data_IF_157594808493
#
_entry.id   IF_157594808493
#
_cell.length_a   1.000
_cell.length_b   1.000
_cell.length_c   1.000
_cell.angle_alpha   90.00
_cell.angle_beta   90.00
_cell.angle_gamma   90.00
#
_symmetry.space_group_name_H-M   'P 1'
#
loop_
_entity.id
_entity.type
_entity.pdbx_description
1 polymer ?
#
# COMPACT_ATOMS: atom_id res chain seq x y z
N UNK A 1 -11.35 9.75 16.95
CA UNK A 1 -10.26 8.92 16.56
C UNK A 1 -10.88 7.47 16.25
N UNK A 2 -11.40 6.76 15.41
CA UNK A 2 -12.50 5.90 14.86
C UNK A 2 -11.24 4.48 14.87
N UNK A 3 -11.30 3.10 15.88
CA UNK A 3 -10.98 2.25 15.39
C UNK A 3 -11.68 1.09 15.28
N UNK A 4 -11.94 0.56 14.06
CA UNK A 4 -12.59 -0.56 13.85
C UNK A 4 -11.62 -1.74 13.97
N UNK A 5 -12.03 -2.77 14.60
CA UNK A 5 -11.35 -4.24 15.06
C UNK A 5 -12.74 -5.12 14.95
N UNK A 6 -12.08 -6.27 13.59
CA UNK A 6 -13.10 -7.00 13.38
C UNK A 6 -12.72 -8.60 13.99
N UNK A 7 -13.83 -8.88 15.02
CA UNK A 7 -13.25 -10.20 15.28
C UNK A 7 -14.13 -11.46 14.39
N UNK A 8 -13.13 -12.23 14.30
CA UNK A 8 -13.47 -13.59 13.76
C UNK A 8 -13.15 -14.92 14.65
N UNK A 9 -13.95 -15.15 15.27
CA UNK A 9 -14.46 -16.38 16.16
C UNK A 9 -14.70 -17.97 15.13
N UNK A 10 -13.41 -18.19 14.80
CA UNK A 10 -14.20 -20.05 14.48
C UNK A 10 -13.28 -20.79 15.15
N UNK A 11 -13.72 -21.28 16.48
CA UNK A 11 -12.84 -22.52 16.53
C UNK A 11 -13.11 -23.72 15.61
N UNK A 12 -11.88 -24.23 15.32
CA UNK A 12 -11.31 -26.09 14.61
C UNK A 12 -10.99 -26.71 15.66
N UNK A 13 -11.49 -27.56 15.91
CA UNK A 13 -11.43 -28.95 16.63
C UNK A 13 -10.59 -29.82 15.60
N UNK A 14 -9.24 -30.37 16.00
CA UNK A 14 -8.79 -31.34 15.28
C UNK A 14 -9.39 -32.71 15.52
N UNK A 15 -9.24 -33.48 14.17
CA UNK A 15 -9.00 -34.70 14.47
C UNK A 15 -8.14 -35.49 13.19
N UNK A 16 -7.80 -36.82 13.46
CA UNK A 16 -6.64 -37.41 12.74
C UNK A 16 -6.94 -38.15 11.66
N UNK A 17 -5.94 -38.35 10.49
CA UNK A 17 -6.65 -39.74 9.94
C UNK A 17 -5.21 -40.11 9.09
N UNK A 18 -4.83 -40.84 8.75
CA UNK A 18 -3.59 -41.92 8.52
C UNK A 18 -3.64 -42.75 7.26
N UNK A 19 -2.80 -42.97 6.15
CA UNK A 19 -2.87 -44.05 5.39
C UNK A 19 -1.61 -43.47 3.79
N UNK A 20 -1.01 -44.15 3.71
CA UNK A 20 -0.14 -44.90 3.14
C UNK A 20 0.12 -45.19 1.92
N UNK A 21 0.75 -45.48 1.01
CA UNK A 21 1.55 -46.37 0.24
C UNK A 21 1.54 -45.36 -1.45
N UNK A 22 2.83 -45.54 -1.85
CA UNK A 22 3.58 -46.94 -2.29
C UNK A 22 3.83 -46.84 -3.86
N UNK A 23 4.95 -47.16 -4.25
CA UNK A 23 4.85 -47.22 -6.34
C UNK A 23 5.94 -46.50 -6.75
N UNK A 24 7.02 -47.55 -6.36
CA UNK A 24 8.28 -47.53 -7.23
C UNK A 24 8.06 -47.52 -8.95
N UNK A 25 8.99 -46.58 -9.66
CA UNK A 25 9.98 -47.48 -10.89
C UNK A 25 10.23 -46.14 -11.54
N UNK A 26 11.20 -46.14 -11.80
CA UNK A 26 12.90 -46.66 -12.29
C UNK A 26 12.91 -46.36 -13.87
N UNK A 27 14.03 -46.31 -14.65
CA UNK A 27 14.85 -46.37 -15.55
C UNK A 27 14.31 -45.52 -17.10
N UNK A 28 15.04 -45.24 -17.96
CA UNK A 28 16.74 -45.33 -18.14
C UNK A 28 16.93 -44.51 -19.14
N UNK A 29 18.11 -43.99 -19.49
CA UNK A 29 19.58 -43.92 -20.15
C UNK A 29 19.31 -44.22 -21.48
N UNK A 30 19.39 -43.24 -22.26
CA UNK A 30 20.36 -43.20 -23.33
C UNK A 30 21.50 -41.83 -23.87
N UNK A 31 22.63 -42.23 -24.45
CA UNK A 31 23.62 -41.46 -24.46
C UNK A 31 23.74 -41.72 -25.71
N UNK A 32 24.27 -40.55 -26.63
CA UNK A 32 24.88 -40.24 -28.24
C UNK A 32 25.38 -38.80 -28.20
N UNK A 33 26.94 -39.68 -28.47
CA UNK A 33 27.97 -38.59 -29.03
C UNK A 33 28.18 -38.02 -30.46
N UNK A 34 28.70 -37.37 -30.40
CA UNK A 34 29.77 -36.74 -31.53
C UNK A 34 29.22 -36.42 -32.92
N UNK A 35 29.61 -35.32 -33.38
CA UNK A 35 30.80 -35.06 -34.21
C UNK A 35 30.97 -33.47 -34.59
N UNK A 36 32.05 -32.90 -34.72
CA UNK A 36 32.94 -31.85 -34.73
C UNK A 36 32.51 -31.84 -36.47
N UNK A 37 32.57 -30.94 -36.47
CA UNK A 37 33.50 -30.34 -38.03
C UNK A 37 33.36 -28.83 -38.33
N UNK A 38 34.66 -28.10 -38.78
CA UNK A 38 35.15 -26.64 -38.67
C UNK A 38 35.00 -25.73 -39.87
N UNK A 39 35.29 -24.62 -39.53
CA UNK A 39 35.35 -23.55 -40.33
C UNK A 39 34.86 -22.14 -41.28
N UNK A 40 34.85 -21.34 -40.56
CA UNK A 40 34.60 -19.97 -41.45
C UNK A 40 34.52 -18.99 -40.99
N UNK A 41 35.49 -17.96 -40.78
CA UNK A 41 36.11 -16.70 -40.33
C UNK A 41 35.29 -15.36 -40.87
N UNK A 42 34.27 -14.60 -40.87
CA UNK A 42 34.46 -13.53 -41.11
C UNK A 42 34.07 -12.68 -40.15
N UNK A 43 34.87 -11.45 -39.86
CA UNK A 43 35.18 -10.34 -38.92
C UNK A 43 33.97 -9.26 -39.51
N UNK A 44 32.73 -9.02 -38.67
CA UNK A 44 31.59 -8.48 -38.71
C UNK A 44 31.40 -7.34 -36.84
N UNK A 45 32.02 -6.17 -37.26
CA UNK A 45 31.92 -5.10 -36.15
C UNK A 45 30.55 -5.97 -35.21
N UNK A 46 31.40 -5.47 -34.03
CA UNK A 46 30.82 -5.62 -32.61
C UNK A 46 29.23 -4.82 -32.65
N UNK A 47 28.04 -4.42 -32.70
CA UNK A 47 27.08 -3.83 -32.16
C UNK A 47 26.74 -4.55 -30.94
N UNK A 48 27.18 -3.93 -29.98
CA UNK A 48 26.59 -4.57 -28.65
C UNK A 48 24.95 -4.24 -28.56
N UNK A 49 24.73 -5.92 -27.66
CA UNK A 49 23.50 -6.37 -27.89
C UNK A 49 22.50 -4.73 -27.32
N UNK A 50 22.11 -4.23 -27.80
CA UNK A 50 20.87 -3.66 -27.40
C UNK A 50 19.93 -4.12 -26.65
N UNK A 51 20.28 -3.96 -25.12
CA UNK A 51 18.93 -4.39 -24.07
C UNK A 51 17.47 -4.03 -24.46
N UNK A 52 16.13 -4.62 -24.67
CA UNK A 52 15.41 -4.38 -25.18
C UNK A 52 14.59 -3.30 -23.66
N UNK A 53 14.32 -2.34 -24.00
CA UNK A 53 13.74 -1.43 -23.28
C UNK A 53 12.95 -2.11 -22.22
N UNK A 54 13.16 -2.48 -20.75
CA UNK A 54 12.55 -3.21 -20.16
C UNK A 54 11.04 -3.48 -20.39
N UNK A 55 10.79 -4.27 -20.55
CA UNK A 55 9.26 -5.13 -19.95
C UNK A 55 9.25 -4.84 -18.35
N UNK A 56 8.52 -3.78 -18.13
CA UNK A 56 8.13 -3.61 -17.09
C UNK A 56 7.82 -4.50 -16.26
N UNK A 57 8.68 -5.42 -15.41
CA UNK A 57 7.94 -7.10 -14.65
C UNK A 57 7.00 -6.60 -13.79
N UNK A 58 5.82 -6.63 -14.47
CA UNK A 58 4.57 -6.26 -13.16
C UNK A 58 4.63 -7.50 -12.10
N UNK A 59 5.68 -7.25 -10.90
CA UNK A 59 5.81 -8.08 -9.87
C UNK A 59 4.21 -7.89 -8.86
N UNK A 60 3.55 -9.38 -8.99
CA UNK A 60 2.43 -9.39 -8.04
C UNK A 60 2.84 -8.90 -6.77
N UNK A 61 2.27 -8.56 -5.76
CA UNK A 61 2.81 -8.91 -4.19
C UNK A 61 1.72 -10.93 -3.92
N UNK A 62 3.46 -10.93 -3.31
CA UNK A 62 3.49 -12.52 -2.70
C UNK A 62 3.67 -12.87 -1.03
N UNK A 63 3.03 -13.61 -0.79
CA UNK A 63 3.11 -14.08 0.66
C UNK A 63 4.30 -14.84 1.04
N UNK A 64 5.33 -14.35 -0.04
CA UNK A 64 7.18 -15.03 0.51
C UNK A 64 8.26 -14.52 1.61
N UNK A 65 7.70 -13.36 1.77
CA UNK A 65 8.41 -12.36 2.66
C UNK A 65 7.87 -12.86 4.11
N UNK A 66 6.86 -12.82 4.52
CA UNK A 66 5.54 -13.08 5.19
C UNK A 66 6.24 -15.10 5.98
N UNK A 67 6.07 -15.74 4.89
CA UNK A 67 6.27 -16.98 4.76
C UNK A 67 8.20 -17.88 4.93
N UNK A 68 8.68 -17.10 4.75
CA UNK A 68 9.95 -16.96 5.39
C UNK A 68 10.73 -16.18 6.44
N UNK A 69 9.61 -15.57 7.38
CA UNK A 69 9.29 -15.33 8.68
C UNK A 69 8.65 -16.12 9.45
N UNK A 70 7.46 -16.85 8.99
CA UNK A 70 6.89 -18.10 9.50
C UNK A 70 7.93 -19.05 9.62
N UNK A 71 8.70 -19.41 8.93
CA UNK A 71 9.80 -20.72 8.62
C UNK A 71 10.51 -20.57 10.04
N UNK A 72 11.12 -19.50 10.28
CA UNK A 72 11.79 -18.74 11.45
C UNK A 72 11.22 -18.82 13.22
N UNK A 73 9.77 -19.20 12.80
CA UNK A 73 8.78 -19.53 13.83
C UNK A 73 8.47 -17.58 14.44
N UNK A 74 8.95 -17.04 13.36
CA UNK A 74 7.87 -15.60 13.43
C UNK A 74 7.38 -15.48 13.23
N UNK A 75 6.21 -15.06 14.10
CA UNK A 75 4.52 -14.92 13.80
C UNK A 75 3.78 -14.47 14.99
N UNK A 76 3.02 -13.45 15.36
CA UNK A 76 2.40 -12.82 14.15
C UNK A 76 3.12 -12.00 13.11
N UNK A 77 2.53 -11.84 11.79
CA UNK A 77 3.50 -11.02 10.62
C UNK A 77 2.01 -10.00 10.55
N UNK A 78 2.25 -8.43 10.43
CA UNK A 78 1.88 -7.41 10.03
C UNK A 78 2.16 -6.61 8.64
N UNK A 79 1.50 -6.49 7.79
CA UNK A 79 1.34 -5.14 6.70
C UNK A 79 1.10 -4.16 7.01
N UNK A 80 1.43 -2.78 6.67
CA UNK A 80 0.44 -1.63 7.25
C UNK A 80 1.10 -0.68 5.66
N UNK A 81 0.94 -0.02 5.62
CA UNK A 81 0.34 1.08 3.86
C UNK A 81 -0.74 2.54 4.87
N UNK A 82 -0.43 3.17 4.23
CA UNK A 82 -1.39 4.56 4.68
C UNK A 82 -1.96 4.69 3.06
N UNK A 83 -3.25 5.81 2.81
CA UNK A 83 -3.42 6.59 1.90
C UNK A 83 -3.81 7.96 2.13
N UNK A 84 -3.78 8.99 1.54
CA UNK A 84 -4.34 10.08 1.52
C UNK A 84 -2.76 11.27 1.95
N UNK A 85 -2.16 10.86 1.22
CA UNK A 85 -0.55 12.17 1.93
C UNK A 85 -0.49 13.22 0.89
N UNK A 86 -1.18 13.33 -0.22
CA UNK A 86 -0.52 14.17 -1.07
C UNK A 86 -2.17 15.25 -1.20
N UNK A 87 -3.38 14.81 -0.85
CA UNK A 87 -4.31 15.60 -1.09
C UNK A 87 -4.35 16.94 -0.09
N UNK A 88 -4.93 17.95 -0.46
CA UNK A 88 -5.03 19.12 0.32
C UNK A 88 -6.16 18.87 1.22
N UNK A 89 -7.19 18.12 1.40
CA UNK A 89 -7.96 17.82 2.26
C UNK A 89 -7.97 16.28 2.55
N UNK A 90 -8.66 15.94 3.72
CA UNK A 90 -8.83 15.06 4.61
C UNK A 90 -7.84 14.39 5.20
N UNK A 91 -8.07 13.21 6.08
CA UNK A 91 -7.20 12.93 6.86
C UNK A 91 -6.08 11.67 6.04
N UNK A 92 -4.89 11.60 6.45
CA UNK A 92 -4.40 10.17 5.95
C UNK A 92 -4.63 9.29 6.75
N UNK A 93 -5.00 8.06 5.92
CA UNK A 93 -5.84 6.87 6.52
C UNK A 93 -4.52 5.84 6.53
N UNK A 94 -3.92 5.38 7.35
CA UNK A 94 -3.26 3.76 7.77
C UNK A 94 -3.94 2.71 8.19
N UNK A 95 -3.63 2.06 7.64
CA UNK A 95 -4.14 -0.03 7.55
C UNK A 95 -3.18 -0.70 8.37
N UNK A 96 -3.68 -1.52 8.90
CA UNK A 96 -2.38 -2.61 9.33
C UNK A 96 -3.08 -4.11 9.05
N UNK A 97 -2.52 -4.92 8.76
CA UNK A 97 -3.59 -5.99 8.21
C UNK A 97 -2.22 -7.50 8.74
N UNK A 98 -3.04 -8.44 9.69
CA UNK A 98 -2.24 -10.11 9.47
C UNK A 98 -3.06 -10.46 8.89
N UNK A 99 -2.44 -11.52 7.40
CA UNK A 99 -3.07 -12.52 6.82
C UNK A 99 -3.68 -13.69 7.72
N UNK A 100 -4.43 -14.43 7.08
CA UNK A 100 -4.50 -15.87 7.57
C UNK A 100 -3.68 -16.26 6.55
N UNK A 101 -2.68 -17.53 7.29
CA UNK A 101 -1.60 -18.11 6.23
C UNK A 101 -2.16 -19.20 5.16
N UNK A 102 -3.30 -19.51 6.01
CA UNK A 102 -3.89 -20.74 4.96
C UNK A 102 -5.25 -20.24 4.08
N UNK A 103 -5.03 -19.01 4.11
CA UNK A 103 -6.76 -18.17 3.56
C UNK A 103 -6.23 -16.66 3.20
N UNK A 104 -5.04 -16.91 2.44
CA UNK A 104 -5.22 -15.78 2.01
C UNK A 104 -5.75 -15.01 0.60
N UNK A 105 -6.27 -13.94 0.44
CA UNK A 105 -7.34 -13.30 -0.32
C UNK A 105 -6.49 -13.20 -1.92
N UNK A 106 -7.12 -14.07 -2.97
CA UNK A 106 -6.56 -14.15 -4.18
C UNK A 106 -6.94 -13.04 -5.19
N UNK A 107 -6.08 -12.25 -5.50
CA UNK A 107 -5.95 -10.73 -6.72
C UNK A 107 -5.13 -9.93 -5.82
N UNK A 108 -4.65 -9.74 -4.11
CA UNK A 108 -4.02 -8.80 -3.76
C UNK A 108 -3.03 -7.84 -5.15
N UNK A 109 -3.19 -6.57 -5.09
CA UNK A 109 -1.90 -6.14 -5.67
C UNK A 109 -2.33 -4.49 -5.01
N UNK A 110 -1.05 -3.93 -5.67
CA UNK A 110 -1.13 -2.41 -5.40
C UNK A 110 -2.55 -1.61 -5.69
N UNK A 111 -3.18 -0.96 -4.47
CA UNK A 111 -4.31 -0.24 -4.66
C UNK A 111 -4.57 0.65 -6.02
N UNK A 112 -3.76 1.00 -6.26
CA UNK A 112 -3.76 2.26 -7.76
C UNK A 112 -3.79 1.44 -8.70
N UNK A 113 -3.17 0.07 -8.76
CA UNK A 113 -3.70 -1.15 -10.47
C UNK A 113 -5.60 -1.52 -10.21
N UNK A 114 -5.91 -1.53 -9.25
CA UNK A 114 -6.82 -2.43 -9.08
C UNK A 114 -7.92 -0.88 -9.19
N UNK A 115 -8.69 -1.78 -10.02
CA UNK A 115 -10.44 -0.54 -10.46
C UNK A 115 -11.13 -0.31 -8.73
N UNK A 116 -11.73 0.55 -8.71
CA UNK A 116 -12.62 0.75 -7.50
C UNK A 116 -13.73 -0.47 -7.54
N UNK A 117 -14.04 -0.97 -7.81
CA UNK A 117 -14.98 -2.06 -7.78
C UNK A 117 -14.04 -3.52 -6.97
N UNK A 118 -12.39 -3.79 -7.88
CA UNK A 118 -11.77 -4.92 -7.68
C UNK A 118 -11.26 -4.43 -6.26
N UNK A 119 -11.35 -3.31 -6.11
CA UNK A 119 -10.63 -2.52 -4.40
C UNK A 119 -12.01 -3.20 -3.33
N UNK A 120 -13.05 -2.50 -3.69
CA UNK A 120 -13.93 -2.60 -2.83
C UNK A 120 -14.42 -4.49 -2.51
N UNK A 121 -14.28 -5.29 -3.51
CA UNK A 121 -14.54 -6.48 -2.89
C UNK A 121 -13.70 -7.61 -2.41
N UNK A 122 -12.26 -6.91 -2.51
CA UNK A 122 -10.73 -7.42 -1.94
C UNK A 122 -11.05 -7.01 -0.39
N UNK A 123 -11.17 -5.53 -0.36
CA UNK A 123 -11.55 -4.80 1.22
C UNK A 123 -12.70 -5.81 2.14
N UNK A 124 -13.71 -6.14 1.48
CA UNK A 124 -14.63 -7.24 1.79
C UNK A 124 -13.95 -8.29 2.74
N UNK A 125 -13.23 -9.42 1.89
CA UNK A 125 -13.04 -10.14 1.76
C UNK A 125 -11.68 -10.10 2.93
N UNK A 126 -10.41 -9.54 2.34
CA UNK A 126 -9.44 -8.78 3.96
C UNK A 126 -10.57 -8.66 5.49
N UNK A 127 -11.09 -7.74 5.23
CA UNK A 127 -12.29 -7.94 6.74
C UNK A 127 -12.90 -9.06 6.96
N UNK A 128 -13.29 -9.70 6.15
CA UNK A 128 -14.32 -11.07 6.72
C UNK A 128 -12.72 -12.13 7.35
N UNK A 129 -11.57 -11.97 6.34
CA UNK A 129 -10.86 -13.32 6.65
C UNK A 129 -9.08 -12.81 7.58
N UNK A 130 -9.07 -11.53 7.66
CA UNK A 130 -7.55 -10.88 8.14
C UNK A 130 -8.02 -10.52 9.22
N UNK A 131 -7.09 -10.04 10.14
CA UNK A 131 -7.22 -8.74 11.34
C UNK A 131 -6.37 -7.66 10.52
N UNK A 132 -7.59 -6.75 11.41
CA UNK A 132 -7.47 -5.59 10.48
C UNK A 132 -7.37 -4.63 11.68
N UNK A 133 -6.69 -3.19 11.31
CA UNK A 133 -6.79 -2.21 12.29
C UNK A 133 -6.27 -1.05 11.58
N UNK A 134 -7.39 -0.01 11.51
CA UNK A 134 -7.23 1.70 10.88
C UNK A 134 -7.03 2.59 11.94
N UNK A 135 -6.10 3.33 11.38
CA UNK A 135 -6.25 4.70 12.31
C UNK A 135 -6.13 5.66 11.63
N UNK A 136 -6.32 6.98 11.48
CA UNK A 136 -6.85 8.09 10.68
C UNK A 136 -5.79 8.95 11.51
N UNK A 137 -4.67 9.97 10.92
CA UNK A 137 -4.16 11.48 10.98
C UNK A 137 -5.14 12.79 10.21
N UNK A 138 -5.91 13.18 11.40
CA UNK A 138 -6.54 14.44 10.55
C UNK A 138 -6.09 15.59 10.43
N UNK A 139 -5.99 16.65 9.34
CA UNK A 139 -5.68 17.45 9.00
C UNK A 139 -4.47 18.68 10.57
N UNK A 140 -5.40 18.53 11.29
CA UNK A 140 -4.53 19.40 12.30
C UNK A 140 -3.68 19.01 13.08
N UNK A 141 -3.31 17.52 12.72
CA UNK A 141 -2.14 16.54 13.30
C UNK A 141 -1.20 17.03 12.04
N UNK A 142 -1.68 17.00 10.85
CA UNK A 142 -0.60 17.26 9.81
C UNK A 142 -0.23 18.42 9.84
N UNK A 143 -0.83 19.29 9.75
CA UNK A 143 -0.78 20.56 9.91
C UNK A 143 0.43 21.06 11.23
N UNK A 144 0.37 20.57 12.51
CA UNK A 144 1.06 20.52 13.39
C UNK A 144 2.62 19.72 13.48
N UNK A 145 2.41 18.77 12.83
CA UNK A 145 3.62 17.81 12.56
C UNK A 145 4.04 16.97 11.55
N UNK A 146 3.67 17.56 10.54
CA UNK A 146 3.96 17.13 9.24
C UNK A 146 3.55 16.34 8.46
N UNK A 147 3.43 15.99 6.80
CA UNK A 147 2.59 14.95 6.52
C UNK A 147 3.13 13.53 6.96
N UNK A 148 4.67 13.92 6.90
CA UNK A 148 5.55 12.27 6.90
C UNK A 148 5.43 11.92 8.01
N UNK A 149 5.37 13.06 9.63
CA UNK A 149 5.43 12.00 11.00
C UNK A 149 3.67 12.18 10.86
N UNK A 150 2.90 12.66 10.90
CA UNK A 150 1.40 12.32 11.28
C UNK A 150 1.33 11.02 10.37
N UNK A 151 2.09 10.55 9.19
CA UNK A 151 1.55 9.28 8.49
C UNK A 151 2.17 8.03 9.24
N UNK A 152 3.46 8.75 9.88
CA UNK A 152 4.27 7.49 10.56
C UNK A 152 3.48 7.04 11.52
N UNK A 153 3.12 8.76 12.42
CA UNK A 153 2.62 8.27 13.52
C UNK A 153 0.73 7.58 13.52
N UNK A 154 0.51 7.44 12.30
CA UNK A 154 -1.09 6.81 11.88
C UNK A 154 -0.82 5.24 11.75
N UNK A 155 0.30 4.84 11.11
CA UNK A 155 0.88 3.72 10.74
C UNK A 155 1.38 2.88 12.27
N UNK A 156 1.83 3.46 13.05
CA UNK A 156 2.24 2.92 14.18
C UNK A 156 0.93 2.83 15.07
N UNK A 157 -0.05 4.06 14.86
CA UNK A 157 -1.49 3.61 15.87
C UNK A 157 -2.39 2.64 15.06
N UNK A 158 -2.23 2.24 14.04
CA UNK A 158 -3.12 1.10 13.34
C UNK A 158 -2.77 -0.21 13.15
N UNK A 159 -1.13 -0.20 13.81
CA UNK A 159 -0.39 -1.50 14.23
C UNK A 159 -0.65 -1.76 15.57
N UNK A 160 -0.61 -0.47 16.61
CA UNK A 160 -1.37 -0.55 17.99
C UNK A 160 -2.26 -1.28 17.96
N UNK A 161 -3.28 -0.68 17.28
CA UNK A 161 -4.89 -0.94 17.57
C UNK A 161 -4.92 -2.55 16.88
N UNK A 162 -4.28 -3.79 16.11
CA UNK A 162 -4.58 -4.70 16.29
C UNK A 162 -5.10 -5.76 17.16
N UNK A 163 -5.60 -6.37 17.05
CA UNK A 163 -6.60 -7.09 17.95
C UNK A 163 -5.41 -8.60 18.50
N UNK A 164 -4.39 -9.08 18.00
CA UNK A 164 -3.46 -9.15 17.98
C UNK A 164 -2.18 -8.99 17.96
N UNK A 165 -0.44 -8.87 18.78
CA UNK A 165 -0.05 -8.23 18.81
C UNK A 165 1.36 -8.55 17.92
N UNK A 166 1.53 -8.35 17.00
CA UNK A 166 2.36 -8.62 16.00
C UNK A 166 3.90 -9.05 16.35
N UNK A 167 4.35 -9.77 16.00
CA UNK A 167 5.93 -9.85 16.32
C UNK A 167 6.90 -9.42 14.92
N UNK A 168 6.15 -9.22 13.77
CA UNK A 168 6.85 -8.54 12.92
C UNK A 168 6.24 -7.80 12.53
N UNK A 169 6.84 -6.12 11.78
CA UNK A 169 5.85 -5.09 10.90
C UNK A 169 6.51 -5.07 9.69
N UNK A 170 5.89 -5.54 8.50
CA UNK A 170 6.56 -5.02 7.48
C UNK A 170 5.51 -3.70 6.94
N UNK A 171 6.36 -2.45 6.54
CA UNK A 171 6.31 -0.89 6.67
C UNK A 171 6.21 -0.72 5.02
N UNK A 172 5.18 -0.33 4.26
CA UNK A 172 5.37 0.65 3.22
C UNK A 172 6.50 1.76 3.22
N UNK A 173 7.21 1.83 2.03
CA UNK A 173 8.27 2.78 2.23
C UNK A 173 9.80 2.68 2.65
N UNK A 174 10.18 3.98 2.78
CA UNK A 174 11.67 4.28 3.52
C UNK A 174 12.02 3.90 5.21
N UNK A 175 10.70 4.51 5.64
CA UNK A 175 10.88 4.89 7.55
C UNK A 175 10.04 3.71 7.93
N UNK A 176 10.58 3.38 9.04
CA UNK A 176 10.44 2.82 10.37
C UNK A 176 9.13 3.25 11.00
N UNK A 177 8.58 2.51 11.64
CA UNK A 177 7.79 2.91 12.48
C UNK A 177 7.84 2.59 13.75
N UNK A 178 7.71 3.03 14.94
CA UNK A 178 7.60 2.86 16.68
C UNK A 178 6.19 1.36 16.38
N UNK A 179 6.86 0.41 16.58
CA UNK A 179 5.38 -0.44 16.19
C UNK A 179 5.83 -1.31 17.67
N UNK A 180 6.68 -1.19 18.44
CA UNK A 180 7.34 -1.82 20.16
C UNK A 180 7.53 -2.97 19.71
N UNK A 181 7.85 -3.62 18.13
CA UNK A 181 8.24 -5.20 17.80
C UNK A 181 9.21 -5.07 16.81
N UNK A 182 10.01 -6.14 16.37
CA UNK A 182 10.59 -5.55 15.17
C UNK A 182 9.52 -5.07 13.50
N UNK A 183 10.45 -3.94 13.06
CA UNK A 183 10.22 -3.27 11.87
C UNK A 183 10.62 -3.36 10.86
N UNK A 184 10.13 -3.54 9.57
CA UNK A 184 11.24 -3.47 8.55
C UNK A 184 10.43 -2.76 7.17
N UNK A 185 11.21 -1.87 6.53
CA UNK A 185 10.69 -0.78 6.05
C UNK A 185 10.90 -1.55 4.43
N UNK A 186 9.29 -1.76 3.25
CA UNK A 186 10.12 -2.37 2.21
C UNK A 186 9.58 -1.07 1.14
N UNK A 187 10.64 -0.60 0.32
CA UNK A 187 10.71 0.39 -0.68
C UNK A 187 8.92 -0.13 -2.06
N UNK A 188 7.94 0.37 -2.35
CA UNK A 188 7.02 -0.36 -2.88
C UNK A 188 6.67 -1.92 -2.52
N UNK A 189 6.33 -1.24 -1.16
CA UNK A 189 5.86 -3.05 -0.47
C UNK A 189 4.77 -3.60 -0.82
N UNK A 190 3.75 -2.38 -1.43
CA UNK A 190 2.61 -2.62 -2.05
C UNK A 190 2.54 -3.59 -3.21
N UNK A 191 3.07 -3.44 -3.94
CA UNK A 191 3.34 -4.34 -4.95
C UNK A 191 4.37 -5.62 -4.81
N UNK A 192 4.46 -5.99 -3.69
CA UNK A 192 5.82 -6.89 -3.29
C UNK A 192 5.35 -7.88 -2.07
N UNK A 193 4.45 -7.47 -1.09
CA UNK A 193 4.38 -8.14 -0.19
C UNK A 193 3.21 -8.04 0.07
N UNK A 194 1.92 -9.13 0.45
CA UNK A 194 0.96 -9.45 0.41
C UNK A 194 0.40 -8.53 1.68
N UNK A 195 0.46 -8.80 2.46
CA UNK A 195 -0.24 -7.84 4.06
C UNK A 195 0.40 -6.60 3.42
N UNK A 196 1.12 -5.97 2.96
CA UNK A 196 1.72 -4.36 2.73
C UNK A 196 0.35 -4.17 1.63
N UNK A 197 0.01 -4.78 0.59
CA UNK A 197 -0.79 -4.89 -0.81
C UNK A 197 -2.81 -4.96 0.15
N UNK A 198 -2.43 -5.72 0.73
CA UNK A 198 -4.16 -5.67 1.68
C UNK A 198 -4.45 -4.51 2.47
N UNK A 199 -2.84 -3.90 3.55
CA UNK A 199 -3.45 -2.57 4.23
C UNK A 199 -3.24 -1.69 2.93
N UNK A 200 -2.85 -1.78 2.08
CA UNK A 200 -2.94 -0.50 1.41
C UNK A 200 -4.12 -0.33 0.69
N UNK A 201 -4.81 -1.75 0.07
CA UNK A 201 -6.84 -1.47 -0.05
C UNK A 201 -7.34 -1.48 1.13
N UNK A 202 -6.86 -1.33 2.32
CA UNK A 202 -7.70 -1.12 3.14
C UNK A 202 -7.98 0.33 3.54
N UNK A 203 -6.78 0.91 3.90
CA UNK A 203 -6.57 2.04 3.82
C UNK A 203 -7.25 3.05 2.82
N UNK A 204 -6.83 3.10 1.34
CA UNK A 204 -7.56 3.62 0.42
C UNK A 204 -9.05 2.94 0.25
N UNK A 205 -9.76 1.84 0.70
CA UNK A 205 -11.32 2.33 0.49
C UNK A 205 -11.78 2.77 1.50
N UNK A 206 -10.69 2.57 3.25
CA UNK A 206 -11.59 3.49 4.32
C UNK A 206 -11.48 4.64 4.22
N UNK A 207 -10.20 5.07 3.31
CA UNK A 207 -10.54 6.82 3.23
C UNK A 207 -11.08 7.29 1.72
N UNK A 208 -11.53 6.58 0.96
CA UNK A 208 -12.36 6.74 -0.20
C UNK A 208 -13.49 7.34 -0.03
N UNK A 209 -14.23 6.14 0.92
CA UNK A 209 -15.23 6.10 2.46
C UNK A 209 -15.40 7.16 2.76
N UNK A 210 -14.70 7.86 3.67
CA UNK A 210 -14.44 8.63 4.78
C UNK A 210 -14.92 10.24 3.52
N UNK A 211 -13.72 10.47 2.41
CA UNK A 211 -14.14 11.41 1.14
C UNK A 211 -15.27 11.42 0.88
N UNK A 212 -16.27 10.41 0.16
CA UNK A 212 -17.55 10.95 0.12
C UNK A 212 -18.43 11.30 1.44
N UNK A 213 -18.25 10.57 2.49
CA UNK A 213 -19.11 11.12 3.75
C UNK A 213 -18.74 12.85 3.60
N UNK A 214 -17.76 13.29 3.63
CA UNK A 214 -16.98 14.34 2.98
C UNK A 214 -17.86 15.47 2.69
N UNK A 215 -17.69 14.91 1.48
CA UNK A 215 -18.59 14.95 0.34
C UNK A 215 -19.93 15.38 0.00
N UNK A 216 -20.69 15.13 0.86
CA UNK A 216 -21.98 14.69 1.15
C UNK A 216 -22.28 15.84 2.56
N UNK A 217 -21.39 15.77 3.59
CA UNK A 217 -21.52 17.14 4.06
C UNK A 217 -21.11 18.27 4.13
N UNK A 218 -20.31 18.34 2.67
CA UNK A 218 -20.13 19.50 2.59
C UNK A 218 -19.69 19.87 0.50
N UNK A 219 -21.46 20.06 0.43
CA UNK A 219 -21.41 20.08 -1.12
C UNK A 219 -20.81 21.40 -1.48
N UNK A 220 -20.53 21.38 -2.81
CA UNK A 220 -19.67 21.92 -3.55
C UNK A 220 -18.11 21.97 -3.60
N UNK A 221 -17.75 21.07 -2.97
CA UNK A 221 -16.26 20.79 -2.62
C UNK A 221 -15.54 19.62 -3.78
N UNK A 222 -16.88 18.93 -4.03
CA UNK A 222 -16.45 17.91 -5.02
C UNK A 222 -15.44 16.35 -4.21
N UNK A 223 -15.52 16.29 -2.89
CA UNK A 223 -14.46 15.75 -2.15
C UNK A 223 -14.99 13.75 -2.71
N UNK A 224 -15.89 13.82 -3.01
CA UNK A 224 -16.33 12.35 -3.45
C UNK A 224 -15.88 11.96 -5.02
N UNK A 225 -15.76 12.61 -5.57
CA UNK A 225 -15.03 12.72 -6.87
C UNK A 225 -13.47 12.62 -6.84
N UNK A 226 -12.53 14.19 -6.38
CA UNK A 226 -11.38 13.98 -6.46
C UNK A 226 -10.70 13.51 -5.12
N UNK A 227 -11.46 13.01 -4.69
CA UNK A 227 -10.68 12.72 -2.64
C UNK A 227 -9.82 13.61 -2.10
N UNK A 228 -10.26 14.53 -2.32
CA UNK A 228 -9.38 16.24 -1.98
C UNK A 228 -8.36 16.42 -2.44
N UNK A 229 -8.02 15.61 -3.69
CA UNK A 229 -6.74 16.12 -4.44
C UNK A 229 -6.60 17.58 -5.37
N UNK A 230 -5.43 17.83 -5.37
CA UNK A 230 -5.62 19.15 -6.07
C UNK A 230 -5.62 19.39 -7.50
N UNK A 231 -6.93 19.75 -7.70
CA UNK A 231 -7.12 19.32 -9.15
C UNK A 231 -8.21 20.72 -9.22
N UNK A 232 -8.51 20.91 -10.84
CA UNK A 232 -8.68 22.40 -11.08
C UNK A 232 -10.30 22.80 -10.46
N UNK A 233 -10.62 21.71 -10.53
CA UNK A 233 -12.46 21.70 -9.68
C UNK A 233 -12.13 21.90 -8.08
N UNK A 234 -11.39 21.46 -7.56
CA UNK A 234 -10.83 21.72 -6.13
C UNK A 234 -10.08 23.23 -5.74
N UNK A 235 -9.32 23.41 -6.45
CA UNK A 235 -9.63 24.78 -6.29
C UNK A 235 -10.07 26.02 -6.87
N UNK A 236 -11.01 25.84 -7.70
CA UNK A 236 -12.08 26.58 -7.77
C UNK A 236 -13.53 26.78 -6.50
N UNK A 237 -13.33 25.39 -6.18
CA UNK A 237 -13.84 25.47 -4.76
C UNK A 237 -13.51 25.78 -3.67
N UNK A 238 -12.00 25.80 -3.51
CA UNK A 238 -11.42 26.83 -2.59
C UNK A 238 -11.55 27.88 -2.90
N UNK A 239 -11.18 28.91 -4.02
CA UNK A 239 -11.80 30.44 -4.38
C UNK A 239 -13.22 30.61 -3.90
N UNK A 240 -13.89 29.75 -4.12
CA UNK A 240 -15.32 29.95 -3.91
C UNK A 240 -15.74 30.35 -2.97
N UNK A 241 -15.66 28.94 -1.81
CA UNK A 241 -16.27 28.60 -0.48
C UNK A 241 -15.33 29.03 0.58
N UNK A 242 -14.09 29.31 0.27
CA UNK A 242 -12.92 29.00 1.42
C UNK A 242 -12.61 27.72 1.83
N UNK A 243 -11.48 27.44 2.34
CA UNK A 243 -11.11 26.22 3.05
C UNK A 243 -11.90 25.74 4.67
N UNK A 244 -12.14 24.23 4.24
CA UNK A 244 -13.26 24.06 5.43
C UNK A 244 -11.84 23.84 6.77
N UNK A 245 -12.54 22.96 7.72
CA UNK A 245 -11.77 22.29 8.91
C UNK A 245 -10.80 21.17 8.45
N UNK A 246 -11.51 20.40 7.69
CA UNK A 246 -10.88 19.24 6.68
C UNK A 246 -9.87 19.55 6.16
N UNK A 247 -9.21 20.91 5.10
CA UNK A 247 -8.22 21.42 4.62
C UNK A 247 -7.18 21.44 5.72
N UNK A 248 -5.86 20.97 4.99
CA UNK A 248 -4.37 20.85 5.42
C UNK A 248 -3.97 22.52 5.49
N UNK A 249 -3.72 23.16 6.79
CA UNK A 249 -3.34 24.99 6.33
C UNK A 249 -2.45 25.10 6.13
N UNK A 250 -1.30 23.89 6.68
CA UNK A 250 0.29 23.67 5.97
C UNK A 250 -0.03 23.63 4.31
N UNK A 251 -0.46 23.37 3.67
CA UNK A 251 -0.54 23.01 2.09
C UNK A 251 -0.84 24.20 1.27
N UNK A 252 0.42 24.35 0.52
CA UNK A 252 0.48 26.05 0.23
C UNK A 252 -0.79 26.65 -0.54
N UNK A 253 -0.99 25.77 -1.24
CA UNK A 253 -2.69 26.20 -2.03
C UNK A 253 -3.60 26.65 -0.71
N UNK A 254 -3.92 25.71 0.59
CA UNK A 254 -4.71 25.83 1.01
C UNK A 254 -4.29 27.23 2.30
N UNK A 255 -3.14 27.32 2.50
CA UNK A 255 -2.31 28.48 3.17
C UNK A 255 -3.28 29.86 2.00
N UNK A 256 -2.70 29.99 0.86
CA UNK A 256 -2.78 31.08 0.10
C UNK A 256 -4.37 31.40 0.15
N UNK A 257 -4.98 30.46 0.37
CA UNK A 257 -6.44 30.88 0.03
C UNK A 257 -7.49 31.53 1.31
N UNK A 258 -6.46 30.95 2.68
CA UNK A 258 -6.62 31.24 3.71
C UNK A 258 -5.63 32.96 3.98
N UNK A 259 -5.23 33.51 2.97
CA UNK A 259 -4.40 34.95 3.06
C UNK A 259 -3.34 34.85 3.57
N UNK A 260 -2.60 33.47 4.13
CA UNK A 260 -1.84 32.67 4.99
C UNK A 260 -0.13 33.35 4.12
N UNK A 261 -0.31 33.12 3.18
CA UNK A 261 0.97 33.47 2.19
C UNK A 261 0.37 34.08 0.99
N UNK A 262 1.05 34.95 0.50
CA UNK A 262 1.20 36.44 -0.59
C UNK A 262 1.38 35.14 -1.79
N UNK A 263 0.12 35.95 -2.93
CA UNK A 263 0.29 35.55 -4.12
C UNK A 263 1.80 35.68 -4.61
N UNK A 264 2.67 36.50 -4.53
CA UNK A 264 4.25 36.72 -4.89
C UNK A 264 4.98 35.66 -5.42
N UNK A 265 4.63 34.02 -4.68
CA UNK A 265 5.60 33.37 -4.81
C UNK A 265 5.44 31.76 -5.97
N UNK A 266 4.67 32.42 -6.55
CA UNK A 266 4.39 31.39 -7.33
C UNK A 266 4.99 31.49 -8.92
N UNK A 267 6.59 32.27 -9.24
CA UNK A 267 6.84 32.46 -10.34
C UNK A 267 7.84 30.67 -10.35
N UNK A 268 7.75 30.25 -9.19
CA UNK A 268 8.81 28.86 -9.11
C UNK A 268 7.71 27.93 -8.76
N UNK A 269 6.25 27.57 -9.22
CA UNK A 269 5.32 26.83 -8.95
C UNK A 269 5.80 25.49 -9.80
N UNK A 270 6.41 25.60 -10.45
CA UNK A 270 6.80 23.90 -11.40
C UNK A 270 7.64 23.11 -10.93
N UNK A 271 8.15 23.59 -9.78
CA UNK A 271 9.28 23.24 -8.95
C UNK A 271 8.61 22.62 -7.74
N UNK A 272 7.52 22.58 -7.10
CA UNK A 272 6.46 22.39 -6.38
C UNK A 272 5.88 20.92 -6.36
N UNK A 273 5.36 20.43 -8.11
CA UNK A 273 4.86 19.63 -8.80
C UNK A 273 5.73 18.36 -8.89
N UNK A 274 7.12 18.66 -8.95
CA UNK A 274 8.35 17.13 -8.95
C UNK A 274 8.86 17.34 -7.32
N UNK A 275 8.62 17.75 -6.77
CA UNK A 275 8.79 17.05 -5.10
C UNK A 275 7.67 16.61 -4.08
N UNK A 276 6.73 16.25 -5.23
CA UNK A 276 5.59 15.56 -5.02
C UNK A 276 5.37 13.68 -5.45
N UNK A 277 6.45 13.27 -6.40
CA UNK A 277 6.31 12.13 -7.00
C UNK A 277 7.94 11.83 -6.79
N UNK A 278 8.37 11.02 -6.22
CA UNK A 278 8.82 10.27 -6.52
C UNK A 278 7.79 8.89 -6.01
N UNK A 279 8.00 8.03 -6.58
CA UNK A 279 6.93 6.80 -7.36
C UNK A 279 7.45 5.27 -5.86
#
# INVERSE_FOLDING_TARGET
MLIMAGMNRQNRQASPGRTQNGGKEAASRAVRKDKREDAGKHAGKDAAPRLPLGEEIITRPTFRRERAALKRGIWPIAGCDEAGRGPLAGPVVAAAVILDPDNIPRGLDDSKRLTPERRAVLYERICARAQVAVALAPPARIDRDNILRASLWALARAVAALPVKPALVFVDGRDRIDARCDCQAVIGGDGMVASIAAASIVAKVTRDRLMACLGAAHPGYGFERHMGYSVPEHFEALDRLGPTIHHRRSFSPVAIALGELGLGNFADADDVITDVLPL
#
